data_IF_002259810864
#
_entry.id   IF_002259810864
#
_cell.length_a   1.000
_cell.length_b   1.000
_cell.length_c   1.000
_cell.angle_alpha   90.00
_cell.angle_beta   90.00
_cell.angle_gamma   90.00
#
_symmetry.space_group_name_H-M   'P 1'
#
loop_
_entity.id
_entity.type
_entity.pdbx_description
1 polymer ?
#
# COMPACT_ATOMS: atom_id res chain seq x y z
N UNK A 1 -2.13 15.11 3.69
CA UNK A 1 -1.42 14.19 4.16
C UNK A 1 -0.40 13.68 3.33
N UNK A 2 0.80 13.45 3.31
CA UNK A 2 1.62 13.29 2.44
C UNK A 2 2.11 11.51 2.94
N UNK A 3 1.95 10.82 1.95
CA UNK A 3 2.08 8.95 1.96
C UNK A 3 3.48 8.54 1.06
N UNK A 4 4.47 7.89 1.72
CA UNK A 4 5.10 7.16 0.77
C UNK A 4 4.87 5.45 1.26
N UNK A 5 4.62 4.98 -0.21
CA UNK A 5 4.40 3.84 -0.42
C UNK A 5 5.38 2.63 -0.89
N UNK A 6 6.61 2.09 -0.30
CA UNK A 6 7.11 1.16 -0.94
C UNK A 6 7.02 -0.29 -0.79
N UNK A 7 7.22 -0.69 -2.17
CA UNK A 7 7.03 -1.96 -2.47
C UNK A 7 8.02 -3.06 -3.12
N UNK A 8 7.97 -4.21 -2.17
CA UNK A 8 9.22 -4.96 -2.37
C UNK A 8 8.72 -6.37 -3.61
N UNK A 9 8.16 -5.89 -4.20
CA UNK A 9 7.96 -7.62 -5.23
C UNK A 9 7.45 -6.29 -6.63
N UNK A 10 7.23 -7.54 -7.53
CA UNK A 10 6.93 -7.07 -8.78
C UNK A 10 5.36 -6.36 -8.80
N UNK A 11 4.75 -6.25 -7.76
CA UNK A 11 3.76 -5.49 -7.90
C UNK A 11 3.91 -3.48 -7.82
N UNK A 12 5.34 -3.44 -7.59
CA UNK A 12 5.72 -2.09 -8.39
C UNK A 12 5.60 -2.07 -9.58
N UNK A 13 5.34 -2.85 -10.91
CA UNK A 13 5.70 -2.61 -11.79
C UNK A 13 3.54 -1.79 -12.35
N UNK A 14 2.90 -2.66 -11.32
CA UNK A 14 1.45 -1.79 -11.58
C UNK A 14 1.27 -0.63 -10.80
N UNK A 15 2.39 0.04 -10.43
CA UNK A 15 2.32 1.21 -9.61
C UNK A 15 2.72 2.59 -10.80
N UNK A 16 1.85 3.22 -10.77
CA UNK A 16 2.22 4.43 -12.26
C UNK A 16 3.17 5.60 -10.77
N UNK A 17 4.64 6.00 -11.52
CA UNK A 17 5.20 6.90 -11.13
C UNK A 17 6.18 6.34 -9.94
N UNK A 18 5.97 4.88 -9.72
CA UNK A 18 7.07 4.21 -9.00
C UNK A 18 8.24 4.58 -8.74
N UNK A 19 9.43 4.56 -8.09
CA UNK A 19 10.40 4.93 -8.19
C UNK A 19 11.42 3.49 -7.52
N UNK A 20 12.36 3.27 -7.81
CA UNK A 20 12.93 1.63 -7.15
C UNK A 20 13.69 2.57 -5.88
N UNK A 21 14.00 3.58 -5.95
CA UNK A 21 15.06 3.99 -4.72
C UNK A 21 14.24 4.86 -3.63
N UNK A 22 13.15 5.48 -3.99
CA UNK A 22 11.97 6.35 -3.55
C UNK A 22 10.87 5.78 -2.72
N UNK A 23 10.19 4.65 -3.60
CA UNK A 23 8.76 4.23 -4.01
C UNK A 23 7.76 5.32 -4.29
N UNK A 24 6.70 5.33 -4.23
CA UNK A 24 5.89 6.36 -4.02
C UNK A 24 5.41 7.05 -3.62
N UNK A 25 5.56 8.50 -3.83
CA UNK A 25 5.20 9.27 -2.51
C UNK A 25 3.96 10.40 -3.45
N UNK A 26 2.89 10.05 -2.57
CA UNK A 26 1.57 10.93 -3.07
C UNK A 26 0.99 11.37 -1.60
N UNK A 27 0.58 13.05 -2.16
CA UNK A 27 -0.40 13.75 -1.59
C UNK A 27 -1.65 13.20 -1.29
N UNK A 28 -2.16 12.96 -0.03
CA UNK A 28 -3.39 12.86 -0.31
C UNK A 28 -4.56 13.82 0.36
N UNK A 29 -5.33 14.62 0.17
CA UNK A 29 -5.81 15.58 0.26
C UNK A 29 -7.50 15.24 1.27
N UNK A 30 -8.11 14.05 0.96
CA UNK A 30 -8.87 13.44 1.81
C UNK A 30 -8.50 12.33 2.85
N UNK A 31 -9.33 12.01 4.40
CA UNK A 31 -9.37 10.72 4.36
C UNK A 31 -9.84 9.88 3.68
N UNK A 32 -8.72 8.62 3.63
CA UNK A 32 -8.87 7.18 2.85
C UNK A 32 -8.54 5.80 4.05
N UNK A 33 -9.06 5.04 3.67
CA UNK A 33 -8.01 3.71 4.28
C UNK A 33 -7.23 2.99 3.29
N UNK A 34 -6.47 2.22 4.03
CA UNK A 34 -4.86 1.86 3.82
C UNK A 34 -5.66 1.32 1.77
N UNK A 35 -6.81 0.18 2.24
CA UNK A 35 -7.05 -0.32 1.03
C UNK A 35 -7.62 0.31 -0.43
N UNK A 36 -8.30 1.41 0.30
CA UNK A 36 -9.03 2.33 -1.19
C UNK A 36 -7.95 3.01 -1.63
N UNK A 37 -6.56 3.63 -0.54
CA UNK A 37 -5.26 4.13 -1.60
C UNK A 37 -4.73 3.07 -2.02
N UNK A 38 -4.47 1.68 -1.92
CA UNK A 38 -3.97 0.83 -2.27
C UNK A 38 -4.42 0.30 -3.70
N UNK A 39 -5.92 0.03 -3.74
CA UNK A 39 -6.88 0.25 -4.57
C UNK A 39 -7.12 1.15 -5.82
N UNK A 40 -7.02 2.65 -5.87
CA UNK A 40 -6.17 3.64 -6.64
C UNK A 40 -5.15 3.53 -7.31
N UNK A 41 -4.49 3.13 -6.45
CA UNK A 41 -2.76 3.24 -6.86
C UNK A 41 -2.11 2.27 -7.70
N UNK A 42 -2.83 0.52 -7.48
CA UNK A 42 -2.14 -0.19 -8.02
C UNK A 42 -3.07 -0.66 -9.13
N UNK A 43 -2.86 -0.37 -10.63
CA UNK A 43 -3.87 -0.76 -11.33
C UNK A 43 -3.63 -1.70 -12.27
N UNK A 44 -4.13 -2.66 -11.56
CA UNK A 44 -4.18 -4.36 -11.82
C UNK A 44 -5.15 -4.87 -10.74
N UNK A 45 -6.40 -5.67 -11.47
CA UNK A 45 -7.01 -6.17 -10.89
C UNK A 45 -7.19 -6.75 -9.98
N UNK A 46 -5.98 -8.14 -10.37
CA UNK A 46 -5.59 -9.21 -9.08
C UNK A 46 -4.85 -8.78 -8.28
N UNK A 47 -3.90 -7.73 -8.36
CA UNK A 47 -2.89 -7.54 -7.83
C UNK A 47 -3.36 -7.58 -6.02
N UNK A 48 -4.35 -6.76 -5.38
CA UNK A 48 -4.74 -6.54 -4.37
C UNK A 48 -4.88 -8.23 -3.60
N UNK A 49 -5.22 -9.35 -4.49
CA UNK A 49 -5.08 -10.20 -4.03
C UNK A 49 -3.44 -11.30 -3.89
N UNK A 50 -2.67 -10.44 -4.24
CA UNK A 50 -1.18 -10.30 -3.93
C UNK A 50 -0.41 -10.06 -2.92
N UNK A 51 -1.13 -9.27 -1.88
CA UNK A 51 -0.41 -7.99 -1.10
C UNK A 51 -1.09 -9.71 0.00
N UNK A 52 0.14 -9.91 0.75
CA UNK A 52 -0.28 -10.86 1.90
C UNK A 52 -0.24 -9.78 3.13
N UNK A 53 0.85 -8.92 3.04
CA UNK A 53 0.93 -7.93 4.24
C UNK A 53 1.35 -6.25 3.90
N UNK A 54 0.96 -5.29 4.62
CA UNK A 54 0.78 -4.00 4.75
C UNK A 54 1.89 -3.99 6.43
N UNK A 55 2.66 -2.91 6.24
CA UNK A 55 3.36 -2.41 7.20
C UNK A 55 3.32 -0.97 7.48
N UNK A 56 2.26 -1.12 8.45
CA UNK A 56 1.98 0.64 9.00
C UNK A 56 2.10 0.93 9.84
N UNK A 57 2.87 2.32 10.06
CA UNK A 57 4.14 2.95 10.94
C UNK A 57 4.51 1.65 11.99
N UNK A 58 5.34 1.07 11.16
CA UNK A 58 6.23 -0.20 12.00
C UNK A 58 5.33 -1.36 11.99
N UNK A 59 4.02 -0.96 12.16
CA UNK A 59 3.45 -2.33 12.68
C UNK A 59 3.21 -3.16 11.23
N UNK A 60 3.17 -4.85 11.48
CA UNK A 60 3.08 -5.30 10.38
C UNK A 60 1.59 -5.77 10.85
N UNK A 61 0.63 -5.16 9.42
CA UNK A 61 -1.21 -6.01 9.50
C UNK A 61 -1.50 -6.84 8.24
N UNK A 62 -1.57 -7.65 8.51
CA UNK A 62 -2.47 -8.80 7.31
C UNK A 62 -3.07 -7.95 6.26
N UNK A 63 -3.32 -8.14 5.20
CA UNK A 63 -4.13 -7.55 4.38
C UNK A 63 -5.38 -7.45 4.27
N UNK A 64 -5.94 -8.92 4.83
CA UNK A 64 -7.20 -9.23 5.10
C UNK A 64 -8.14 -9.19 6.25
N UNK A 65 -7.05 -8.35 6.99
CA UNK A 65 -7.23 -7.50 8.32
C UNK A 65 -7.78 -5.73 8.46
N UNK A 66 -7.35 -5.69 7.03
CA UNK A 66 -7.25 -4.16 6.94
C UNK A 66 -9.01 -3.61 6.70
N UNK A 67 -9.40 -4.43 6.20
CA UNK A 67 -11.18 -4.54 6.44
C UNK A 67 -12.20 -4.82 7.63
N UNK A 68 -11.16 -4.96 8.32
CA UNK A 68 -11.98 -5.26 9.94
C UNK A 68 -11.80 -4.26 10.47
N UNK A 69 -10.67 -3.46 10.74
CA UNK A 69 -10.12 -2.40 11.57
C UNK A 69 -10.04 -1.20 10.25
N UNK A 70 -10.95 -0.13 10.57
CA UNK A 70 -11.27 0.83 9.85
C UNK A 70 -9.48 1.60 9.94
N UNK A 71 -8.58 1.27 9.64
CA UNK A 71 -7.09 1.69 9.49
C UNK A 71 -7.32 3.01 8.44
N UNK A 72 -7.34 4.04 9.04
CA UNK A 72 -6.94 5.56 8.59
C UNK A 72 -5.15 5.59 8.21
N UNK A 73 -5.44 6.02 7.12
CA UNK A 73 -4.00 6.01 6.76
C UNK A 73 -3.05 7.01 7.49
N UNK A 74 -2.00 6.30 8.22
CA UNK A 74 -0.72 7.39 8.68
C UNK A 74 -0.02 7.92 7.27
N UNK A 75 0.47 8.86 8.13
CA UNK A 75 1.81 9.53 6.98
C UNK A 75 2.88 8.86 5.84
N UNK A 76 2.46 7.77 6.76
CA UNK A 76 4.10 6.46 6.32
C UNK A 76 3.26 4.92 5.78
N UNK A 77 3.22 4.44 5.18
CA UNK A 77 2.99 3.25 4.85
C UNK A 77 4.40 2.46 3.72
N UNK A 78 4.29 1.13 4.65
CA UNK A 78 5.10 0.20 3.93
C UNK A 78 4.75 -1.09 3.47
N UNK A 79 5.01 -1.82 2.30
CA UNK A 79 3.44 -2.88 1.57
C UNK A 79 4.72 -4.12 1.28
N UNK A 80 4.81 -4.90 1.90
CA UNK A 80 5.39 -6.23 2.11
C UNK A 80 4.81 -7.53 1.20
N UNK A 81 5.05 -7.74 -0.30
CA UNK A 81 4.76 -9.15 -0.62
C UNK A 81 5.89 -10.15 -0.42
N UNK A 82 4.91 -11.90 0.31
CA UNK A 82 6.32 -12.70 0.05
C UNK A 82 5.21 -13.67 -1.04
N UNK A 83 6.33 -14.05 -1.51
CA UNK A 83 5.37 -15.30 -2.48
C UNK A 83 5.76 -16.10 -1.54
N UNK A 84 4.67 -17.37 -1.14
CA UNK A 84 4.82 -18.98 -0.47
C UNK A 84 5.22 -19.66 -1.48
#
# INVERSE_FOLDING_TARGET
MKIKLIIYSNLKNYVENYKEDDGLVKEISEPKTIKQFLQETIKHEKAMDAISMVIVNEKVVPFNQLDRKKLILPANLDVQSKKI
#
